data_IF_110159625915
#
_entry.id   IF_110159625915
#
_cell.length_a   1.000
_cell.length_b   1.000
_cell.length_c   1.000
_cell.angle_alpha   90.00
_cell.angle_beta   90.00
_cell.angle_gamma   90.00
#
_symmetry.space_group_name_H-M   'P 1'
#
loop_
_entity.id
_entity.type
_entity.pdbx_description
1 polymer ?
#
# COMPACT_ATOMS: atom_id res chain seq x y z
N UNK A 1 2.02 11.83 13.28
CA UNK A 1 3.65 11.57 13.16
C UNK A 1 3.79 11.70 11.21
N UNK A 2 3.53 11.45 10.73
CA UNK A 2 3.79 11.22 8.93
C UNK A 2 4.38 12.19 8.35
N UNK A 3 3.38 13.82 8.98
CA UNK A 3 3.89 14.90 8.70
C UNK A 3 5.33 15.09 9.10
N UNK A 4 5.37 15.25 10.49
CA UNK A 4 6.48 15.29 10.77
C UNK A 4 8.08 14.57 10.30
N UNK A 5 7.72 13.30 10.06
CA UNK A 5 8.66 12.72 9.09
C UNK A 5 8.91 13.08 7.79
N UNK A 6 7.81 13.61 6.96
CA UNK A 6 7.74 14.28 6.01
C UNK A 6 8.70 15.65 5.81
N UNK A 7 8.48 16.59 7.30
CA UNK A 7 9.01 17.80 7.13
C UNK A 7 10.83 17.58 6.95
N UNK A 8 10.96 16.74 8.23
CA UNK A 8 12.54 16.09 8.11
C UNK A 8 13.28 15.85 6.68
N UNK A 9 12.35 14.71 6.06
CA UNK A 9 13.18 14.21 4.84
C UNK A 9 12.50 15.59 3.97
N UNK A 10 12.29 16.21 3.43
CA UNK A 10 11.86 16.80 2.35
C UNK A 10 13.11 17.51 1.85
N UNK A 11 13.99 17.89 2.38
CA UNK A 11 15.29 18.06 1.31
C UNK A 11 16.19 17.30 0.61
N UNK A 12 15.79 15.41 1.04
CA UNK A 12 15.84 14.79 0.21
C UNK A 12 15.43 14.40 -1.08
N UNK A 13 14.40 14.09 -0.54
CA UNK A 13 13.26 13.75 -1.76
C UNK A 13 12.18 14.73 -2.69
N UNK A 14 12.19 16.21 -2.03
CA UNK A 14 11.97 17.00 -2.55
C UNK A 14 12.43 18.19 -3.66
N UNK A 15 13.64 18.59 -3.22
CA UNK A 15 14.31 19.27 -3.65
C UNK A 15 15.36 19.40 -4.56
N UNK A 16 15.53 17.79 -4.75
CA UNK A 16 16.38 17.37 -5.88
C UNK A 16 15.13 17.37 -7.09
N UNK A 17 16.04 17.49 -8.67
CA UNK A 17 15.22 17.26 -9.83
C UNK A 17 14.86 16.25 -9.72
N UNK A 18 16.04 14.84 -9.50
CA UNK A 18 15.55 13.36 -10.04
C UNK A 18 14.62 13.18 -9.70
N UNK A 19 14.24 13.59 -8.44
CA UNK A 19 13.02 13.35 -7.82
C UNK A 19 11.65 13.76 -8.42
N UNK A 20 11.27 13.44 -9.15
CA UNK A 20 9.85 13.87 -10.14
C UNK A 20 8.67 13.95 -9.63
N UNK A 21 8.37 12.72 -9.09
CA UNK A 21 7.05 12.37 -8.28
C UNK A 21 6.18 12.31 -9.59
N UNK A 22 5.76 11.37 -10.23
CA UNK A 22 4.87 10.93 -11.76
C UNK A 22 3.78 11.30 -11.62
N UNK A 23 3.26 10.59 -9.92
CA UNK A 23 1.71 11.22 -9.94
C UNK A 23 1.63 12.97 -9.56
N UNK A 24 2.06 13.22 -8.93
CA UNK A 24 2.02 14.97 -9.12
C UNK A 24 2.37 15.53 -10.75
N UNK A 25 2.87 15.23 -11.33
CA UNK A 25 2.97 15.65 -12.76
C UNK A 25 1.73 15.89 -13.07
N UNK A 26 0.81 14.68 -13.38
CA UNK A 26 -0.24 15.12 -13.94
C UNK A 26 -1.43 15.50 -12.85
N UNK A 27 -1.27 15.89 -11.56
CA UNK A 27 -1.83 16.57 -10.93
C UNK A 27 -2.01 18.05 -11.11
N UNK A 28 -0.26 18.28 -11.46
CA UNK A 28 0.24 19.96 -12.06
C UNK A 28 -0.45 20.10 -13.51
N UNK A 29 -0.48 19.20 -13.86
CA UNK A 29 -1.19 19.34 -15.60
C UNK A 29 -2.26 19.72 -15.44
N UNK A 30 -3.11 19.38 -14.80
CA UNK A 30 -4.39 19.15 -14.49
C UNK A 30 -4.83 20.87 -14.14
N UNK A 31 -4.04 21.19 -12.80
CA UNK A 31 -4.16 22.74 -12.11
C UNK A 31 -3.62 23.61 -13.07
N UNK A 32 -2.80 23.56 -13.73
CA UNK A 32 -2.04 24.05 -14.87
C UNK A 32 -3.35 24.57 -16.22
N UNK A 33 -4.05 23.60 -16.58
CA UNK A 33 -4.94 23.57 -17.72
C UNK A 33 -6.35 24.21 -16.81
N UNK A 34 -6.71 24.43 -16.14
CA UNK A 34 -7.63 25.15 -15.32
C UNK A 34 -7.37 26.56 -14.65
N UNK A 35 -6.37 26.82 -14.52
CA UNK A 35 -5.61 28.22 -14.44
C UNK A 35 -5.24 29.04 -15.08
N UNK A 36 -4.56 28.48 -16.15
CA UNK A 36 -3.84 28.94 -17.43
C UNK A 36 -4.93 29.41 -18.20
N UNK A 37 -4.46 30.80 -18.64
CA UNK A 37 -5.49 31.28 -19.99
C UNK A 37 -4.62 30.49 -21.32
N UNK A 38 -5.85 30.54 -22.30
CA UNK A 38 -5.75 30.01 -23.18
C UNK A 38 -5.10 31.30 -24.32
N UNK A 39 -3.88 30.94 -24.82
CA UNK A 39 -3.52 31.89 -25.65
C UNK A 39 -4.23 31.65 -27.32
N UNK A 40 -4.44 32.65 -27.96
CA UNK A 40 -5.17 32.12 -29.58
C UNK A 40 -4.16 31.89 -30.20
N UNK A 41 -3.78 30.38 -30.31
CA UNK A 41 -3.22 30.21 -31.66
C UNK A 41 -3.53 29.52 -32.74
N UNK A 42 -3.68 30.67 -33.91
CA UNK A 42 -3.97 30.16 -34.98
C UNK A 42 -5.15 30.23 -35.77
N UNK A 43 -6.11 30.67 -35.54
CA UNK A 43 -7.63 30.82 -35.77
C UNK A 43 -8.45 30.05 -35.41
N UNK A 44 -8.02 28.40 -35.54
CA UNK A 44 -8.91 27.36 -35.22
C UNK A 44 -9.25 27.90 -33.45
N UNK A 45 -10.23 27.78 -33.09
CA UNK A 45 -10.93 27.71 -32.04
C UNK A 45 -10.65 26.15 -31.05
N UNK A 46 -9.53 25.56 -30.82
CA UNK A 46 -9.31 24.19 -29.83
C UNK A 46 -10.88 24.48 -28.83
N UNK A 47 -11.41 22.99 -28.77
CA UNK A 47 -12.27 23.09 -27.32
C UNK A 47 -11.20 23.37 -26.22
N UNK A 48 -11.84 24.70 -25.56
CA UNK A 48 -10.99 24.92 -24.24
C UNK A 48 -10.87 23.58 -23.78
N UNK A 49 -9.56 23.42 -23.33
CA UNK A 49 -9.16 22.64 -22.18
C UNK A 49 -10.08 22.05 -21.26
N UNK A 50 -10.71 23.50 -20.55
CA UNK A 50 -11.76 23.12 -19.30
C UNK A 50 -12.91 22.18 -19.64
N UNK A 51 -13.16 22.75 -21.04
CA UNK A 51 -14.56 22.35 -21.25
C UNK A 51 -14.38 20.72 -22.01
N UNK A 52 -13.14 20.08 -22.71
CA UNK A 52 -12.86 19.01 -22.71
C UNK A 52 -12.70 18.24 -21.18
N UNK A 53 -12.26 18.65 -20.47
CA UNK A 53 -12.16 17.98 -19.09
C UNK A 53 -13.39 17.88 -18.48
N UNK A 54 -14.49 18.89 -18.43
CA UNK A 54 -15.63 18.35 -17.98
C UNK A 54 -16.18 17.34 -18.62
N UNK A 55 -16.30 17.60 -19.71
CA UNK A 55 -16.95 16.58 -20.94
C UNK A 55 -16.49 15.34 -20.39
N UNK A 56 -15.29 15.06 -20.39
CA UNK A 56 -14.77 14.05 -20.04
C UNK A 56 -14.83 13.56 -18.52
N UNK A 57 -14.76 14.48 -17.66
CA UNK A 57 -15.81 13.91 -16.48
C UNK A 57 -16.83 13.50 -16.30
N UNK A 58 -18.01 14.13 -17.07
CA UNK A 58 -18.93 14.10 -16.98
C UNK A 58 -19.75 12.54 -17.75
N UNK A 59 -19.15 12.17 -19.04
CA UNK A 59 -19.13 10.89 -19.72
C UNK A 59 -18.45 10.04 -18.61
N UNK A 60 -17.03 10.07 -18.16
CA UNK A 60 -16.36 9.38 -16.96
C UNK A 60 -17.25 9.01 -15.96
N UNK A 61 -17.97 9.64 -15.49
CA UNK A 61 -19.09 9.45 -14.44
C UNK A 61 -19.89 9.17 -14.97
N UNK A 62 -20.84 9.21 -15.87
CA UNK A 62 -21.93 8.31 -16.33
C UNK A 62 -21.55 7.08 -17.11
N UNK A 63 -20.74 6.71 -17.25
CA UNK A 63 -19.99 5.99 -17.49
C UNK A 63 -19.97 4.69 -16.29
N UNK A 64 -19.43 4.96 -15.49
CA UNK A 64 -19.11 4.29 -14.20
C UNK A 64 -20.09 3.61 -13.98
N UNK A 65 -21.45 4.47 -13.45
CA UNK A 65 -22.55 3.72 -13.24
C UNK A 65 -23.00 2.39 -13.73
N UNK A 66 -22.30 2.09 -15.48
CA UNK A 66 -22.91 0.78 -15.64
C UNK A 66 -22.08 -0.07 -15.12
N UNK A 67 -20.45 -0.09 -15.04
CA UNK A 67 -19.50 -1.76 -14.48
C UNK A 67 -19.51 -1.11 -12.77
N UNK A 68 -19.63 -0.01 -11.93
CA UNK A 68 -19.93 0.41 -10.94
C UNK A 68 -20.97 -0.17 -9.90
N UNK A 69 -22.27 -0.22 -10.80
CA UNK A 69 -23.37 -0.15 -9.84
C UNK A 69 -24.18 -1.36 -11.13
N UNK A 70 -24.93 -0.95 -12.44
CA UNK A 70 -25.84 -1.65 -12.89
C UNK A 70 -25.27 -3.40 -13.73
N UNK A 71 -24.29 -2.97 -13.82
CA UNK A 71 -23.72 -4.85 -14.79
C UNK A 71 -21.90 -4.87 -14.40
N UNK A 72 -21.80 -5.00 -12.89
CA UNK A 72 -20.43 -5.34 -12.73
C UNK A 72 -19.54 -6.52 -13.05
N UNK A 73 -20.11 -7.04 -13.94
CA UNK A 73 -19.94 -8.41 -14.41
C UNK A 73 -18.42 -7.72 -15.75
N UNK A 74 -18.99 -6.14 -16.03
CA UNK A 74 -18.04 -5.66 -17.12
C UNK A 74 -16.39 -4.93 -16.11
N UNK A 75 -16.76 -5.38 -14.85
CA UNK A 75 -15.18 -4.87 -14.61
C UNK A 75 -14.26 -6.10 -14.64
N UNK A 76 -14.58 -7.61 -14.76
CA UNK A 76 -13.89 -8.34 -15.34
C UNK A 76 -14.99 -9.87 -15.78
N UNK A 77 -14.71 -9.49 -17.73
CA UNK A 77 -15.58 -10.40 -18.52
C UNK A 77 -14.59 -11.61 -18.69
N UNK A 78 -14.15 -12.83 -17.75
CA UNK A 78 -13.47 -14.01 -18.41
C UNK A 78 -14.38 -14.88 -19.87
N UNK A 79 -13.45 -14.91 -20.78
CA UNK A 79 -13.74 -15.79 -22.10
C UNK A 79 -14.26 -17.18 -21.55
N UNK A 80 -12.89 -17.48 -20.80
CA UNK A 80 -12.66 -18.99 -20.74
C UNK A 80 -14.17 -19.51 -19.53
N UNK A 81 -14.69 -18.63 -18.71
CA UNK A 81 -15.59 -18.87 -17.76
C UNK A 81 -17.26 -18.82 -18.93
N UNK A 82 -17.13 -18.07 -19.87
CA UNK A 82 -18.67 -17.80 -20.54
C UNK A 82 -18.73 -19.28 -21.17
N UNK A 83 -17.68 -19.61 -21.69
CA UNK A 83 -17.72 -21.05 -22.23
C UNK A 83 -17.68 -22.61 -21.71
N UNK A 84 -17.09 -22.28 -20.45
CA UNK A 84 -17.07 -23.63 -19.82
C UNK A 84 -17.77 -22.89 -18.33
N UNK A 85 -18.94 -22.76 -18.02
CA UNK A 85 -19.49 -22.42 -16.69
C UNK A 85 -19.78 -23.10 -15.56
N UNK A 86 -19.28 -24.26 -15.80
CA UNK A 86 -19.08 -25.79 -15.53
C UNK A 86 -17.61 -25.89 -14.66
N UNK A 87 -16.81 -25.71 -15.23
CA UNK A 87 -15.40 -26.11 -15.20
C UNK A 87 -14.65 -25.27 -14.23
N UNK A 88 -13.97 -26.24 -13.17
CA UNK A 88 -14.00 -25.50 -12.27
C UNK A 88 -11.99 -24.98 -12.77
N UNK A 89 -11.17 -25.64 -13.82
CA UNK A 89 -10.32 -25.20 -14.22
C UNK A 89 -10.15 -24.23 -15.25
N UNK A 90 -11.40 -24.16 -15.56
CA UNK A 90 -11.93 -22.84 -16.59
C UNK A 90 -12.10 -21.66 -16.07
N UNK A 91 -12.65 -21.37 -14.47
CA UNK A 91 -12.28 -20.54 -13.65
C UNK A 91 -11.48 -20.44 -13.17
N UNK A 92 -10.39 -21.29 -12.98
CA UNK A 92 -8.81 -21.37 -12.08
C UNK A 92 -7.86 -20.41 -13.37
N UNK A 93 -8.30 -20.64 -14.44
CA UNK A 93 -7.50 -20.16 -15.45
C UNK A 93 -7.97 -19.07 -16.14
N UNK A 94 -9.33 -18.51 -16.26
CA UNK A 94 -9.72 -17.72 -17.11
C UNK A 94 -10.32 -16.59 -16.37
N UNK A 95 -10.48 -16.91 -14.69
CA UNK A 95 -11.51 -16.00 -14.19
C UNK A 95 -10.23 -14.51 -13.58
N UNK A 96 -10.64 -13.34 -13.88
CA UNK A 96 -9.69 -12.32 -13.81
C UNK A 96 -10.15 -11.64 -12.20
N UNK A 97 -10.85 -12.82 -11.75
CA UNK A 97 -11.00 -11.82 -10.10
C UNK A 97 -10.41 -13.25 -8.94
N UNK A 98 -10.86 -14.38 -9.64
CA UNK A 98 -10.31 -15.89 -8.18
C UNK A 98 -9.91 -16.79 -9.03
N UNK A 99 -8.93 -16.23 -10.24
CA UNK A 99 -8.44 -17.00 -10.93
C UNK A 99 -6.83 -16.39 -11.54
N UNK A 100 -5.89 -16.83 -12.39
CA UNK A 100 -5.05 -16.34 -13.15
C UNK A 100 -5.76 -15.39 -14.71
N UNK A 101 -6.54 -15.10 -14.85
CA UNK A 101 -7.17 -14.16 -15.61
C UNK A 101 -7.22 -14.29 -17.10
N UNK A 102 -6.27 -15.08 -17.51
CA UNK A 102 -5.76 -15.45 -18.79
C UNK A 102 -7.39 -15.26 -19.57
N UNK A 103 -7.44 -14.54 -20.93
CA UNK A 103 -8.31 -14.12 -21.56
C UNK A 103 -9.34 -13.64 -20.98
N UNK A 104 -8.98 -12.70 -19.74
CA UNK A 104 -10.26 -11.89 -18.88
C UNK A 104 -9.91 -10.37 -19.48
N UNK A 105 -11.09 -9.86 -19.63
CA UNK A 105 -11.00 -8.32 -20.02
C UNK A 105 -11.67 -7.60 -19.20
N UNK A 106 -11.34 -6.14 -19.25
CA UNK A 106 -12.41 -5.11 -18.17
C UNK A 106 -12.83 -3.98 -19.40
N UNK A 107 -13.95 -4.07 -19.06
CA UNK A 107 -14.47 -2.45 -19.79
C UNK A 107 -14.76 -1.13 -18.56
N UNK A 108 -13.95 -1.50 -17.36
CA UNK A 108 -13.84 -0.67 -16.28
C UNK A 108 -12.28 -0.11 -16.45
N UNK A 109 -12.50 1.34 -16.16
CA UNK A 109 -11.16 2.19 -16.11
C UNK A 109 -10.79 2.16 -15.11
N UNK A 110 -11.64 2.17 -14.13
CA UNK A 110 -11.01 2.28 -12.65
C UNK A 110 -10.20 0.85 -12.05
N UNK A 111 -10.38 -0.45 -13.16
CA UNK A 111 -9.92 -1.25 -13.02
C UNK A 111 -8.49 -1.10 -13.56
N UNK A 112 -8.46 -0.61 -14.69
CA UNK A 112 -7.13 -0.90 -15.69
C UNK A 112 -6.09 0.15 -14.64
N UNK A 113 -6.74 1.37 -13.72
CA UNK A 113 -6.06 2.43 -13.34
C UNK A 113 -5.61 2.04 -12.01
N UNK A 114 -6.72 1.20 -11.17
CA UNK A 114 -6.05 0.47 -9.70
C UNK A 114 -4.94 0.65 -9.39
N UNK A 115 -4.30 0.09 -10.52
CA UNK A 115 -2.76 -0.96 -9.75
C UNK A 115 -2.05 0.17 -10.12
N UNK A 116 -1.41 1.09 -11.35
CA UNK A 116 -0.62 1.96 -11.20
C UNK A 116 -1.24 3.72 -11.00
N UNK A 117 -2.68 3.75 -10.65
CA UNK A 117 -3.32 5.10 -10.60
C UNK A 117 -3.52 5.65 -12.30
N UNK A 118 -2.77 5.52 -13.28
CA UNK A 118 -2.75 5.52 -14.72
C UNK A 118 -1.66 5.05 -15.30
N UNK A 119 -1.93 4.09 -16.41
CA UNK A 119 -0.26 3.67 -17.29
C UNK A 119 0.41 4.41 -17.73
N UNK A 120 -0.29 6.16 -17.82
CA UNK A 120 0.43 7.43 -18.72
C UNK A 120 1.02 8.39 -17.26
N UNK A 121 0.77 7.64 -16.11
CA UNK A 121 1.71 8.48 -15.17
C UNK A 121 3.03 8.02 -14.84
N UNK A 122 3.09 6.20 -15.04
CA UNK A 122 4.26 5.96 -14.43
C UNK A 122 5.15 6.00 -15.67
N UNK A 123 6.17 5.58 -15.33
CA UNK A 123 7.90 5.57 -16.36
C UNK A 123 7.51 4.24 -16.49
N UNK A 124 7.99 4.53 -18.62
CA UNK A 124 7.83 3.36 -19.12
C UNK A 124 8.57 1.91 -18.36
N UNK A 125 9.73 2.14 -18.45
CA UNK A 125 10.63 1.27 -17.81
C UNK A 125 9.91 0.75 -16.36
N UNK A 126 8.85 1.71 -15.51
CA UNK A 126 8.72 0.91 -14.31
C UNK A 126 7.35 -0.03 -14.83
N UNK A 127 6.62 0.27 -15.75
CA UNK A 127 5.72 -0.67 -16.36
C UNK A 127 5.72 -1.85 -16.64
N UNK A 128 7.12 -1.80 -17.45
CA UNK A 128 7.62 -2.88 -18.17
C UNK A 128 8.44 -3.93 -17.15
N UNK A 129 8.73 -3.31 -15.88
CA UNK A 129 9.36 -4.17 -14.77
C UNK A 129 8.29 -4.61 -14.10
N UNK A 130 7.11 -4.15 -13.77
CA UNK A 130 5.69 -4.70 -13.38
C UNK A 130 4.93 -5.42 -14.26
N UNK A 131 5.04 -5.02 -15.10
CA UNK A 131 4.76 -5.96 -16.00
C UNK A 131 5.17 -7.51 -16.25
N UNK A 132 6.49 -7.54 -16.45
CA UNK A 132 7.56 -8.77 -16.67
C UNK A 132 7.46 -9.63 -15.39
N UNK A 133 7.07 -8.67 -14.02
CA UNK A 133 7.41 -9.52 -12.77
C UNK A 133 5.62 -10.19 -12.57
N UNK A 134 4.52 -9.41 -12.77
CA UNK A 134 3.43 -9.83 -13.03
C UNK A 134 3.33 -11.05 -13.80
N UNK A 135 3.79 -11.26 -15.06
CA UNK A 135 3.96 -12.19 -15.98
C UNK A 135 4.54 -13.34 -15.47
N UNK A 136 5.84 -13.33 -14.84
CA UNK A 136 6.32 -14.39 -14.20
C UNK A 136 5.65 -14.90 -13.11
N UNK A 137 5.06 -13.95 -11.67
CA UNK A 137 4.57 -14.62 -11.12
C UNK A 137 3.17 -15.41 -11.41
N UNK A 138 2.12 -14.56 -11.99
CA UNK A 138 1.24 -15.47 -12.15
C UNK A 138 0.93 -16.05 -13.63
N UNK A 139 1.95 -16.33 -14.38
CA UNK A 139 2.12 -17.35 -15.64
C UNK A 139 3.23 -18.49 -15.51
N UNK A 140 4.04 -18.10 -14.41
CA UNK A 140 5.32 -19.16 -14.57
C UNK A 140 4.94 -19.87 -12.78
N UNK A 141 5.29 -18.46 -11.95
CA UNK A 141 5.58 -19.13 -10.79
C UNK A 141 3.91 -20.08 -9.80
N UNK A 142 3.04 -19.47 -10.10
CA UNK A 142 1.83 -19.91 -10.05
C UNK A 142 1.00 -21.16 -10.45
N UNK A 143 1.27 -21.23 -11.88
CA UNK A 143 0.90 -22.51 -12.62
C UNK A 143 2.22 -23.74 -11.75
N UNK A 144 3.38 -23.20 -11.81
CA UNK A 144 4.24 -24.14 -11.32
C UNK A 144 4.02 -24.66 -9.63
N UNK A 145 3.79 -23.92 -9.11
CA UNK A 145 3.29 -24.13 -8.01
C UNK A 145 1.97 -25.17 -7.23
N UNK A 146 0.81 -24.56 -8.14
CA UNK A 146 -0.32 -25.00 -7.75
C UNK A 146 -0.38 -26.39 -8.22
N UNK A 147 0.02 -26.45 -10.25
CA UNK A 147 -0.59 -27.73 -10.83
C UNK A 147 1.15 -28.60 -10.67
N UNK A 148 1.65 -28.29 -10.99
CA UNK A 148 3.17 -28.64 -10.90
C UNK A 148 4.17 -29.61 -9.51
N UNK A 149 3.79 -28.43 -8.46
CA UNK A 149 4.94 -28.67 -7.25
C UNK A 149 3.51 -28.92 -6.43
N UNK A 150 2.45 -28.85 -6.35
CA UNK A 150 1.49 -28.98 -5.30
C UNK A 150 1.88 -28.07 -4.15
N UNK A 151 2.40 -27.24 -3.92
CA UNK A 151 3.46 -26.54 -3.21
C UNK A 151 1.92 -25.98 -2.08
N UNK A 152 2.32 -26.55 -0.71
CA UNK A 152 2.11 -25.77 0.38
C UNK A 152 0.29 -26.82 0.53
N UNK A 153 0.33 -28.15 0.36
CA UNK A 153 -0.98 -28.91 -0.36
C UNK A 153 -1.91 -27.95 -1.40
N UNK A 154 -1.26 -27.19 -2.29
CA UNK A 154 -2.23 -25.99 -3.07
C UNK A 154 -3.56 -26.65 -3.58
N UNK A 155 -3.41 -27.69 -3.94
CA UNK A 155 -4.99 -28.65 -4.79
C UNK A 155 -6.28 -28.48 -3.47
N UNK A 156 -5.90 -28.29 -2.39
CA UNK A 156 -7.05 -28.63 -1.24
C UNK A 156 -7.30 -26.98 -0.83
N UNK A 157 -6.81 -26.21 -1.42
CA UNK A 157 -7.16 -24.71 -1.44
C UNK A 157 -7.44 -23.95 -2.40
N UNK A 158 -8.47 -22.34 -3.00
CA UNK A 158 -8.50 -21.90 -4.28
C UNK A 158 -6.99 -21.62 -4.29
N UNK A 159 -7.21 -21.63 -5.92
CA UNK A 159 -6.10 -20.70 -6.50
C UNK A 159 -5.18 -19.82 -6.29
N UNK A 160 -6.92 -19.00 -5.58
CA UNK A 160 -6.49 -17.52 -5.55
C UNK A 160 -7.63 -17.45 -4.26
N UNK A 161 -6.94 -17.09 -3.12
CA UNK A 161 -7.84 -16.38 -1.83
C UNK A 161 -7.07 -15.57 -1.31
N UNK A 162 -7.51 -14.96 0.01
CA UNK A 162 -7.15 -14.47 0.79
C UNK A 162 -7.51 -14.48 1.86
N UNK A 163 -8.72 -15.44 2.21
CA UNK A 163 -9.34 -16.48 2.95
C UNK A 163 -8.07 -17.50 3.87
N UNK A 164 -8.18 -17.31 5.16
CA UNK A 164 -8.18 -18.59 6.07
C UNK A 164 -8.06 -19.82 5.88
N UNK A 165 -7.83 -21.14 5.67
CA UNK A 165 -8.63 -22.23 5.59
C UNK A 165 -7.93 -23.29 6.89
N UNK A 166 -8.36 -24.13 6.99
CA UNK A 166 -8.25 -25.92 8.16
C UNK A 166 -7.21 -26.54 6.91
N UNK A 167 -7.31 -27.29 7.26
CA UNK A 167 -6.08 -29.18 7.01
C UNK A 167 -7.03 -29.55 5.26
N UNK A 168 -8.29 -29.43 6.14
CA UNK A 168 -9.59 -29.97 4.87
C UNK A 168 -9.56 -28.91 3.99
N UNK A 169 -9.48 -27.84 4.06
CA UNK A 169 -9.98 -26.82 2.73
C UNK A 169 -11.18 -25.84 3.19
N UNK A 170 -11.89 -26.39 4.31
CA UNK A 170 -12.45 -25.37 4.96
C UNK A 170 -12.15 -24.11 5.25
N UNK A 171 -13.23 -22.81 5.27
CA UNK A 171 -12.70 -21.72 5.94
C UNK A 171 -12.60 -21.85 7.17
N UNK A 172 -11.65 -21.27 7.88
CA UNK A 172 -11.01 -21.68 9.45
C UNK A 172 -11.69 -20.70 10.15
N UNK A 173 -12.54 -20.95 11.13
CA UNK A 173 -13.31 -19.90 11.88
C UNK A 173 -12.26 -19.58 12.92
N UNK A 174 -12.18 -17.95 12.73
CA UNK A 174 -11.78 -17.87 14.13
C UNK A 174 -11.84 -17.40 15.63
N UNK A 175 -13.20 -17.63 15.24
CA UNK A 175 -13.69 -17.06 16.56
C UNK A 175 -14.22 -17.78 17.32
N UNK A 176 -13.31 -19.15 17.21
CA UNK A 176 -13.53 -20.21 18.04
C UNK A 176 -11.73 -20.37 19.02
N UNK A 177 -10.88 -19.34 18.81
CA UNK A 177 -9.64 -19.74 19.01
C UNK A 177 -9.26 -18.10 19.65
N UNK A 178 -10.28 -17.40 19.88
CA UNK A 178 -9.70 -16.18 20.34
C UNK A 178 -11.05 -16.18 21.55
N UNK A 179 -10.13 -15.83 22.91
CA UNK A 179 -10.79 -15.48 24.30
C UNK A 179 -11.72 -13.80 24.08
N UNK A 180 -12.34 -13.59 25.46
CA UNK A 180 -12.82 -12.35 25.59
C UNK A 180 -12.21 -11.61 25.75
N UNK A 181 -10.89 -11.63 25.68
CA UNK A 181 -9.83 -9.94 25.94
C UNK A 181 -9.33 -10.17 24.44
N UNK A 182 -9.58 -10.77 23.41
CA UNK A 182 -8.71 -10.53 22.00
C UNK A 182 -7.26 -11.46 21.98
N UNK A 183 -6.99 -12.39 23.04
CA UNK A 183 -6.02 -13.23 22.80
C UNK A 183 -5.75 -14.59 22.10
N UNK A 184 -4.89 -15.34 22.07
CA UNK A 184 -5.15 -16.74 21.41
C UNK A 184 -5.62 -17.82 22.41
N UNK A 185 -6.72 -18.62 22.43
CA UNK A 185 -6.38 -19.63 23.03
C UNK A 185 -5.85 -20.87 22.72
N UNK A 186 -4.86 -21.30 23.15
CA UNK A 186 -3.98 -22.15 22.89
C UNK A 186 -4.81 -23.43 22.57
N UNK A 187 -5.55 -24.06 23.32
CA UNK A 187 -6.38 -25.10 23.73
C UNK A 187 -7.02 -25.54 22.75
N UNK A 188 -8.10 -24.52 22.21
CA UNK A 188 -8.81 -24.58 21.42
C UNK A 188 -8.08 -24.19 19.70
N UNK A 189 -7.04 -23.68 19.65
CA UNK A 189 -5.84 -23.35 18.59
C UNK A 189 -5.44 -24.95 18.09
N UNK A 190 -4.82 -25.73 19.42
CA UNK A 190 -4.86 -27.19 19.06
C UNK A 190 -5.73 -28.14 18.99
N UNK A 191 -6.64 -27.76 18.73
CA UNK A 191 -7.84 -28.89 18.33
C UNK A 191 -8.31 -28.53 16.81
N UNK A 192 -8.59 -27.04 16.82
CA UNK A 192 -8.91 -26.57 15.26
C UNK A 192 -7.85 -27.07 14.45
N UNK A 193 -6.58 -27.15 14.92
CA UNK A 193 -5.25 -27.17 14.10
C UNK A 193 -4.82 -25.74 13.70
N UNK A 194 -3.40 -26.29 12.53
CA UNK A 194 -3.09 -24.96 12.09
C UNK A 194 -3.80 -24.37 10.93
N UNK A 195 -3.90 -22.88 11.02
CA UNK A 195 -3.79 -21.84 9.86
C UNK A 195 -2.79 -21.87 8.15
N UNK A 196 -3.93 -22.60 7.62
CA UNK A 196 -3.25 -22.85 5.93
C UNK A 196 -4.14 -21.30 5.41
N UNK A 197 -3.07 -21.31 4.42
CA UNK A 197 -3.60 -20.29 3.32
C UNK A 197 -3.53 -20.78 1.85
N UNK A 198 -3.85 -19.90 1.06
CA UNK A 198 -3.93 -20.15 -0.74
C UNK A 198 -2.34 -20.11 -1.35
N UNK A 199 -1.92 -21.11 -2.17
CA UNK A 199 -1.09 -20.73 -2.51
C UNK A 199 -0.19 -19.25 -2.90
N UNK A 200 -0.60 -18.79 -3.64
CA UNK A 200 -1.02 -17.53 -3.99
C UNK A 200 -0.37 -16.26 -2.47
N UNK A 201 -1.75 -16.62 -1.97
CA UNK A 201 -1.34 -15.40 -0.52
C UNK A 201 -0.09 -15.90 0.13
N UNK A 202 0.34 -17.29 0.09
CA UNK A 202 1.66 -17.39 0.85
C UNK A 202 2.85 -16.96 -0.01
N UNK A 203 2.45 -17.00 -1.23
CA UNK A 203 3.54 -16.74 -2.44
C UNK A 203 3.72 -14.96 -2.24
N UNK A 204 2.43 -14.33 -2.19
CA UNK A 204 2.37 -13.02 -2.35
C UNK A 204 3.11 -12.48 -0.92
N UNK A 205 3.17 -12.91 0.11
CA UNK A 205 3.67 -12.78 1.66
C UNK A 205 5.40 -12.98 1.24
N UNK A 206 5.74 -13.62 0.71
CA UNK A 206 7.21 -14.38 0.06
C UNK A 206 7.58 -13.22 -0.47
N UNK A 207 7.06 -12.64 -1.73
CA UNK A 207 7.59 -11.49 -2.54
C UNK A 207 7.55 -10.32 -1.86
N UNK A 208 6.33 -10.61 -1.22
CA UNK A 208 6.90 -8.82 0.00
C UNK A 208 7.81 -8.59 0.86
N UNK A 209 8.22 -9.91 1.41
CA UNK A 209 8.92 -10.24 2.11
C UNK A 209 10.80 -9.52 1.36
N UNK A 210 10.54 -10.28 -0.14
CA UNK A 210 11.83 -9.89 -0.90
C UNK A 210 11.47 -8.23 -1.49
N UNK A 211 10.19 -7.56 -1.56
CA UNK A 211 10.14 -6.52 -2.07
C UNK A 211 10.98 -5.40 -0.92
N UNK A 212 10.57 -5.61 0.46
CA UNK A 212 11.13 -4.55 1.30
C UNK A 212 12.72 -4.95 1.33
N UNK A 213 13.15 -6.28 1.45
CA UNK A 213 15.02 -6.11 1.71
C UNK A 213 15.27 -5.36 0.20
N UNK A 214 14.80 -5.64 -1.11
CA UNK A 214 15.60 -5.57 -2.46
C UNK A 214 15.20 -3.46 -2.09
N UNK A 215 13.83 -3.46 -1.76
CA UNK A 215 13.79 -1.62 -1.48
C UNK A 215 15.18 -1.05 -1.13
N UNK A 216 15.57 -1.64 0.40
CA UNK A 216 16.62 -1.32 1.07
C UNK A 216 18.08 -1.38 0.56
N UNK A 217 18.13 -2.36 -0.37
CA UNK A 217 19.70 -2.83 -0.92
C UNK A 217 19.11 -1.93 -2.10
N UNK A 218 18.83 -2.07 -2.92
CA UNK A 218 18.81 -1.35 -4.20
C UNK A 218 19.39 0.51 -3.75
N UNK A 219 18.19 1.34 -2.64
CA UNK A 219 18.93 2.78 -2.17
C UNK A 219 19.57 2.47 -1.90
N UNK A 220 20.79 1.67 -1.24
CA UNK A 220 21.89 1.98 -0.44
C UNK A 220 22.85 1.63 -1.38
N UNK A 221 22.78 1.21 -2.32
CA UNK A 221 23.48 0.75 -3.63
C UNK A 221 23.53 1.87 -4.85
N UNK A 222 22.31 1.96 -4.81
CA UNK A 222 21.97 3.35 -6.08
C UNK A 222 22.11 5.04 -5.80
N UNK A 223 21.61 5.27 -4.48
CA UNK A 223 21.53 5.96 -4.13
C UNK A 223 21.98 6.88 -2.56
N UNK A 224 22.71 5.55 -1.54
CA UNK A 224 23.28 5.44 -0.89
C UNK A 224 24.43 6.87 -1.25
N UNK A 225 25.07 7.08 -2.10
CA UNK A 225 26.02 7.91 -1.61
C UNK A 225 25.55 9.36 -2.13
N UNK A 226 24.73 9.70 -2.67
CA UNK A 226 24.10 10.86 -3.20
C UNK A 226 23.34 11.12 -1.88
N UNK A 227 22.71 10.36 -0.88
CA UNK A 227 21.95 10.47 0.37
C UNK A 227 23.43 11.31 1.43
N UNK A 228 24.48 10.34 1.43
CA UNK A 228 25.58 10.62 2.20
C UNK A 228 26.41 12.52 2.04
N UNK A 229 26.44 12.32 0.12
CA UNK A 229 26.62 13.48 0.04
C UNK A 229 26.12 14.28 0.53
N UNK A 230 24.46 14.48 0.30
CA UNK A 230 23.75 15.28 0.58
C UNK A 230 23.97 15.90 2.10
N UNK A 231 24.12 14.68 2.51
CA UNK A 231 23.88 14.72 4.56
C UNK A 231 25.21 15.47 4.66
N UNK A 232 26.53 15.39 4.22
CA UNK A 232 27.53 16.50 4.15
C UNK A 232 27.52 17.69 3.99
N UNK A 233 27.11 18.20 2.34
CA UNK A 233 27.11 18.84 1.88
C UNK A 233 25.66 20.03 1.98
N UNK A 234 25.60 20.15 2.48
CA UNK A 234 23.99 21.27 2.69
C UNK A 234 24.14 22.36 1.97
N UNK A 235 25.08 22.68 0.74
CA UNK A 235 25.20 23.33 0.35
C UNK A 235 25.93 23.64 -1.42
N UNK A 236 26.00 22.20 -1.74
CA UNK A 236 27.37 22.54 -2.78
C UNK A 236 26.83 22.56 -4.65
N UNK A 237 25.44 21.73 -4.63
CA UNK A 237 24.61 21.63 -5.96
C UNK A 237 24.16 22.86 -5.89
N UNK A 238 24.00 23.47 -7.16
CA UNK A 238 23.54 24.25 -8.21
C UNK A 238 22.43 23.80 -8.27
N UNK A 239 21.38 25.12 -7.35
CA UNK A 239 19.67 24.64 -6.96
C UNK A 239 19.55 24.34 -8.90
N UNK A 240 18.35 23.79 -8.61
CA UNK A 240 17.41 23.72 -9.79
C UNK A 240 16.75 25.06 -9.91
N UNK A 241 15.98 24.96 -11.16
CA UNK A 241 15.13 26.12 -11.26
C UNK A 241 13.98 26.45 -10.30
N UNK A 242 13.57 24.90 -10.13
CA UNK A 242 12.37 25.31 -9.22
C UNK A 242 12.66 25.88 -7.80
N UNK A 243 13.56 25.31 -7.48
CA UNK A 243 13.88 25.53 -6.12
C UNK A 243 14.77 26.93 -5.96
N UNK A 244 15.54 27.41 -6.78
CA UNK A 244 16.06 28.53 -7.22
C UNK A 244 14.81 29.46 -6.89
N UNK A 245 13.92 29.43 -7.48
CA UNK A 245 12.29 29.96 -7.79
C UNK A 245 11.35 30.09 -6.18
N UNK A 246 11.57 28.62 -5.49
CA UNK A 246 11.33 28.84 -4.27
C UNK A 246 11.74 29.23 -3.27
N UNK A 247 12.85 29.73 -3.13
CA UNK A 247 13.86 30.46 -2.43
C UNK A 247 13.39 32.21 -2.34
N UNK A 248 12.70 32.69 -3.31
CA UNK A 248 11.85 33.75 -2.80
C UNK A 248 11.15 33.72 -1.40
N UNK A 249 10.49 32.93 -1.35
CA UNK A 249 9.62 32.55 -0.39
C UNK A 249 10.38 31.93 1.48
N UNK A 250 9.55 32.80 2.24
CA UNK A 250 9.91 32.33 3.49
C UNK A 250 9.73 30.95 3.56
N UNK A 251 10.81 30.18 3.71
CA UNK A 251 10.49 28.37 4.49
C UNK A 251 9.97 28.44 5.96
N UNK A 252 9.60 27.13 5.50
CA UNK A 252 8.99 26.43 7.05
C UNK A 252 9.92 26.47 7.79
N UNK A 253 10.16 26.68 9.35
CA UNK A 253 10.59 26.89 10.50
C UNK A 253 10.90 25.55 10.72
N UNK A 254 11.79 24.52 10.65
CA UNK A 254 12.48 23.12 11.30
C UNK A 254 11.34 22.53 12.49
N UNK A 255 11.37 23.79 13.29
CA UNK A 255 10.50 23.24 14.83
C UNK A 255 9.33 23.31 14.52
N UNK A 256 8.40 23.60 13.55
CA UNK A 256 6.89 23.39 13.34
C UNK A 256 7.08 21.46 13.19
N UNK A 257 7.60 21.13 12.35
CA UNK A 257 7.16 19.67 11.91
C UNK A 257 7.97 18.38 13.10
N UNK A 258 9.15 19.32 14.11
CA UNK A 258 9.57 18.93 15.50
C UNK A 258 8.39 18.22 16.35
N UNK A 259 8.01 19.84 16.70
CA UNK A 259 6.82 19.91 17.92
C UNK A 259 5.76 19.17 17.16
N UNK A 260 5.28 19.00 16.17
CA UNK A 260 4.09 18.47 15.91
C UNK A 260 4.29 17.18 15.56
N UNK A 261 5.66 16.38 15.33
CA UNK A 261 6.08 14.65 15.86
C UNK A 261 6.16 14.75 17.57
N UNK A 262 6.79 15.90 18.35
CA UNK A 262 6.87 15.97 19.60
C UNK A 262 5.62 15.18 20.07
N UNK A 263 4.23 16.05 19.48
CA UNK A 263 3.13 16.31 20.46
C UNK A 263 2.15 14.87 19.89
N UNK A 264 2.48 14.32 18.36
CA UNK A 264 1.72 12.87 18.50
C UNK A 264 2.58 11.83 18.34
N UNK A 265 3.44 11.90 19.01
CA UNK A 265 4.14 11.08 19.81
C UNK A 265 3.89 11.13 21.10
N UNK A 266 4.10 11.70 21.98
CA UNK A 266 3.51 12.10 23.44
C UNK A 266 1.70 11.45 23.55
N UNK A 267 1.11 12.48 22.60
CA UNK A 267 -0.47 11.42 22.23
C UNK A 267 -0.60 10.63 22.26
N UNK A 268 0.73 9.63 21.60
CA UNK A 268 0.20 8.12 21.39
C UNK A 268 0.68 7.49 22.50
N UNK A 269 1.86 8.37 23.35
CA UNK A 269 2.34 7.67 24.40
C UNK A 269 1.12 7.30 25.54
N UNK A 270 0.51 8.66 25.62
CA UNK A 270 -0.30 9.13 26.44
C UNK A 270 -1.42 7.47 26.45
N UNK A 271 -1.77 7.42 25.14
CA UNK A 271 -2.91 6.59 24.45
C UNK A 271 -2.36 5.29 25.42
N UNK A 272 -0.94 4.65 24.79
CA UNK A 272 -0.70 3.54 25.36
C UNK A 272 -0.29 3.21 26.65
N UNK A 273 0.18 4.41 27.88
CA UNK A 273 -0.07 4.09 29.00
C UNK A 273 -1.33 3.88 29.82
N UNK A 274 -2.19 5.47 29.59
CA UNK A 274 -3.46 5.27 30.29
C UNK A 274 -4.29 4.24 29.44
N UNK A 275 -5.12 4.08 28.24
CA UNK A 275 -5.58 3.15 27.79
C UNK A 275 -5.01 1.74 27.37
N UNK A 276 -4.22 1.44 28.55
CA UNK A 276 -3.03 -0.19 28.18
C UNK A 276 -4.16 -1.03 27.80
N UNK A 277 -5.05 -1.59 28.42
CA UNK A 277 -5.83 -2.08 28.41
C UNK A 277 -7.00 -2.32 26.89
N UNK A 278 -7.09 -1.06 26.65
CA UNK A 278 -7.70 -1.37 25.36
C UNK A 278 -6.53 -1.13 23.99
N UNK A 279 -5.79 -0.59 23.99
CA UNK A 279 -4.78 -0.79 23.16
C UNK A 279 -3.81 -1.98 22.70
N UNK A 280 -3.50 -2.21 24.31
CA UNK A 280 -3.00 -3.66 24.76
C UNK A 280 -1.34 -3.29 24.25
N UNK A 281 -0.86 -1.88 23.34
CA UNK A 281 0.41 -1.75 22.99
C UNK A 281 1.21 -1.06 24.33
N UNK A 282 2.44 -2.12 24.42
CA UNK A 282 3.59 -1.45 25.25
C UNK A 282 4.44 -0.03 24.59
N UNK A 283 4.13 0.79 25.85
CA UNK A 283 4.90 2.45 25.45
C UNK A 283 6.18 2.21 24.36
N UNK A 284 7.31 1.13 24.70
CA UNK A 284 8.14 1.09 23.82
C UNK A 284 8.10 0.64 22.66
N UNK A 285 6.66 -0.10 22.14
CA UNK A 285 6.30 -0.65 20.88
C UNK A 285 6.16 0.83 20.37
N UNK A 286 5.80 1.53 20.23
CA UNK A 286 5.38 2.94 19.93
C UNK A 286 6.11 3.50 19.38
N UNK A 287 7.44 3.98 20.29
CA UNK A 287 8.66 4.48 19.77
C UNK A 287 9.27 3.97 19.07
N UNK A 288 9.20 2.64 19.06
CA UNK A 288 9.74 1.18 18.01
C UNK A 288 9.15 1.15 16.98
N UNK A 289 8.14 1.42 16.79
CA UNK A 289 6.72 1.72 15.90
C UNK A 289 7.75 3.16 14.86
N UNK A 290 7.63 4.17 15.55
CA UNK A 290 8.06 5.45 15.24
C UNK A 290 9.33 5.64 14.28
N UNK A 291 10.45 4.77 15.19
CA UNK A 291 11.88 4.68 14.36
C UNK A 291 11.72 3.96 13.06
N UNK A 292 10.84 2.47 13.24
CA UNK A 292 10.34 1.60 12.03
C UNK A 292 10.28 2.46 11.07
N UNK A 293 9.12 3.57 11.03
CA UNK A 293 8.41 4.39 10.11
C UNK A 293 9.79 5.67 9.81
N UNK A 294 10.15 6.18 10.45
CA UNK A 294 11.34 7.44 10.32
C UNK A 294 12.38 6.51 9.16
N UNK A 295 13.05 5.36 9.40
CA UNK A 295 13.89 5.04 8.78
C UNK A 295 13.78 4.04 7.00
N UNK A 296 12.35 3.87 7.39
CA UNK A 296 11.50 3.22 6.17
C UNK A 296 11.19 4.55 5.18
N UNK A 297 11.20 5.92 5.42
CA UNK A 297 10.11 6.71 4.87
C UNK A 297 10.96 7.01 3.72
N UNK A 298 12.32 7.24 3.82
CA UNK A 298 13.48 7.42 3.28
C UNK A 298 13.44 7.07 1.75
N UNK A 299 13.87 5.50 1.88
CA UNK A 299 13.83 4.25 0.89
C UNK A 299 12.73 4.55 0.22
N UNK A 300 11.60 4.23 0.77
CA UNK A 300 10.44 4.31 0.14
C UNK A 300 9.86 5.44 -0.54
N UNK A 301 10.19 6.46 -0.22
CA UNK A 301 9.91 7.63 -0.77
C UNK A 301 10.69 8.02 -2.05
N UNK A 302 11.79 7.62 -1.98
CA UNK A 302 13.02 7.27 -3.35
C UNK A 302 12.40 6.60 -4.16
N UNK A 303 11.99 5.72 -4.08
CA UNK A 303 11.20 4.60 -5.11
C UNK A 303 9.81 5.14 -5.26
N UNK A 304 9.43 5.75 -5.22
CA UNK A 304 7.93 6.20 -5.28
C UNK A 304 8.54 7.73 -6.00
N UNK A 305 9.18 8.45 -5.37
CA UNK A 305 9.64 9.31 -6.10
C UNK A 305 9.71 9.52 -7.88
N UNK A 306 10.76 8.03 -8.35
CA UNK A 306 11.58 7.78 -8.94
C UNK A 306 10.68 7.10 -10.38
N UNK A 307 9.50 5.94 -9.58
CA UNK A 307 8.83 5.01 -10.28
C UNK A 307 7.53 4.91 -10.43
N UNK A 308 6.69 5.86 -9.06
CA UNK A 308 5.61 5.44 -8.74
C UNK A 308 5.09 4.23 -8.28
N UNK A 309 5.92 3.80 -7.77
CA UNK A 309 5.53 2.77 -6.85
C UNK A 309 6.33 2.58 -5.38
N UNK A 310 4.96 2.33 -4.46
CA UNK A 310 4.99 2.46 -3.39
C UNK A 310 5.43 1.37 -2.78
N UNK A 311 6.76 1.11 -2.14
CA UNK A 311 6.65 -0.72 -1.25
C UNK A 311 5.70 -0.63 -0.05
N UNK A 312 5.09 -1.32 0.14
CA UNK A 312 4.15 -1.64 1.60
C UNK A 312 4.93 -1.84 2.85
N UNK A 313 5.14 -1.49 3.68
CA UNK A 313 5.93 -1.46 4.93
C UNK A 313 4.66 -2.78 5.86
N UNK A 314 3.30 -2.82 5.42
CA UNK A 314 2.45 -3.69 6.14
C UNK A 314 3.02 -5.02 6.94
N UNK A 315 3.89 -5.72 6.28
CA UNK A 315 4.11 -6.95 6.06
C UNK A 315 5.28 -7.11 6.96
N UNK A 316 6.03 -6.28 6.89
CA UNK A 316 7.40 -6.15 8.18
C UNK A 316 6.92 -5.66 9.22
N UNK A 317 5.89 -4.80 9.09
CA UNK A 317 5.63 -4.51 10.89
C UNK A 317 4.93 -5.31 11.23
N UNK A 318 3.97 -6.36 10.89
CA UNK A 318 2.95 -7.18 11.55
C UNK A 318 4.25 -8.61 11.95
N UNK A 319 5.30 -8.74 10.93
CA UNK A 319 6.00 -9.43 11.31
C UNK A 319 6.93 -9.32 12.49
N UNK A 320 7.50 -8.26 12.63
CA UNK A 320 8.74 -7.83 13.65
C UNK A 320 7.15 -8.04 14.82
N UNK A 321 6.38 -7.03 15.23
CA UNK A 321 5.52 -7.09 16.21
C UNK A 321 4.59 -8.64 16.54
N UNK A 322 4.15 -9.03 15.82
CA UNK A 322 3.83 -10.23 15.74
C UNK A 322 4.98 -11.59 16.11
N UNK A 323 5.97 -11.49 16.08
CA UNK A 323 7.67 -12.24 16.41
C UNK A 323 7.57 -11.76 18.02
N UNK A 324 7.55 -10.69 18.43
CA UNK A 324 8.33 -10.22 19.82
C UNK A 324 6.84 -10.64 20.64
N UNK A 325 5.61 -9.94 20.08
CA UNK A 325 4.49 -10.57 21.30
C UNK A 325 3.25 -11.13 20.81
N UNK A 326 3.54 -12.09 20.19
CA UNK A 326 2.62 -13.40 19.70
C UNK A 326 1.48 -13.34 20.64
N UNK A 327 0.18 -13.50 20.51
CA UNK A 327 -1.22 -13.56 20.84
C UNK A 327 -1.58 -12.22 21.06
N UNK A 328 -1.74 -11.50 20.15
CA UNK A 328 -1.62 -10.10 20.85
C UNK A 328 -2.14 -9.28 19.46
N UNK A 329 -3.59 -9.53 18.94
CA UNK A 329 -3.94 -8.89 17.45
C UNK A 329 -3.68 -7.44 17.70
N UNK A 330 -4.18 -6.74 18.46
CA UNK A 330 -4.92 -5.51 18.59
C UNK A 330 -3.28 -5.04 19.17
N UNK A 331 -2.03 -5.13 19.79
CA UNK A 331 -0.92 -4.63 19.69
C UNK A 331 -0.26 -4.76 18.31
N UNK A 332 -0.52 -5.80 17.70
CA UNK A 332 -0.03 -5.32 16.52
C UNK A 332 -0.34 -4.87 15.56
N UNK A 333 -2.09 -4.73 15.35
CA UNK A 333 -2.40 -3.69 14.59
C UNK A 333 -1.88 -2.15 14.46
N UNK A 334 -1.83 -1.92 16.03
CA UNK A 334 -1.54 -0.42 16.37
C UNK A 334 -0.10 -0.39 16.44
N UNK A 335 0.85 -1.34 16.13
CA UNK A 335 1.85 -1.49 15.84
C UNK A 335 2.20 -1.24 14.60
N UNK A 336 0.64 -1.44 13.42
CA UNK A 336 1.32 -1.58 12.00
C UNK A 336 0.67 -0.05 11.69
N UNK A 337 0.17 0.60 12.46
CA UNK A 337 -0.88 1.88 12.27
C UNK A 337 0.29 3.07 12.54
N UNK A 338 0.73 2.54 13.67
CA UNK A 338 1.91 3.72 13.77
C UNK A 338 3.16 3.56 12.76
N UNK A 339 3.35 2.66 12.88
CA UNK A 339 4.69 2.10 11.98
C UNK A 339 4.19 2.37 10.24
N UNK A 340 3.63 1.73 9.72
CA UNK A 340 3.11 1.42 8.55
C UNK A 340 2.55 2.65 7.78
N UNK A 341 1.65 2.86 8.86
CA UNK A 341 -0.06 4.24 8.14
C UNK A 341 1.04 5.38 8.03
N UNK A 342 1.90 5.70 9.23
CA UNK A 342 2.77 6.84 9.46
C UNK A 342 3.62 7.58 8.35
N UNK A 343 4.14 6.31 8.07
CA UNK A 343 5.11 5.96 6.25
C UNK A 343 4.52 6.27 5.48
N UNK A 344 3.45 5.50 5.17
CA UNK A 344 2.51 5.66 4.02
C UNK A 344 1.77 7.56 3.73
N UNK A 345 1.36 7.97 5.12
CA UNK A 345 1.15 9.51 4.98
C UNK A 345 2.46 10.36 5.19
N UNK A 346 3.72 9.80 4.93
CA UNK A 346 4.68 10.61 4.72
C UNK A 346 4.91 10.97 3.96
N UNK A 347 4.97 9.95 3.18
CA UNK A 347 5.24 9.41 1.35
C UNK A 347 4.29 10.13 0.66
N UNK A 348 3.10 10.36 1.05
CA UNK A 348 2.05 11.53 0.64
C UNK A 348 2.19 12.86 0.63
N UNK A 349 2.26 13.04 1.89
CA UNK A 349 2.53 14.98 2.20
C UNK A 349 4.24 15.01 1.89
N UNK A 350 4.99 14.34 1.30
CA UNK A 350 6.31 14.54 0.28
C UNK A 350 6.15 14.39 -0.90
N UNK A 351 5.10 13.91 -1.38
CA UNK A 351 4.46 14.03 -2.56
C UNK A 351 3.23 15.55 -2.82
N UNK A 352 3.09 15.69 -2.16
CA UNK A 352 2.09 16.98 -1.78
C UNK A 352 2.89 18.20 -1.82
N UNK A 353 4.06 18.09 -0.68
CA UNK A 353 5.39 19.25 -0.80
C UNK A 353 5.98 19.03 -2.20
N UNK A 354 5.86 18.11 -3.12
CA UNK A 354 6.46 18.20 -4.23
C UNK A 354 5.62 19.09 -5.31
N UNK A 355 4.28 19.04 -5.25
CA UNK A 355 3.36 19.34 -5.59
C UNK A 355 3.12 20.65 -5.50
N UNK A 356 3.29 21.53 -4.62
CA UNK A 356 3.67 22.77 -3.82
C UNK A 356 5.15 23.53 -4.73
N UNK A 357 6.13 22.34 -4.69
CA UNK A 357 6.83 22.98 -5.29
C UNK A 357 7.38 23.01 -6.37
N UNK A 358 6.45 22.53 -7.00
CA UNK A 358 6.63 22.85 -8.70
C UNK A 358 5.16 23.83 -8.98
N UNK A 359 4.30 24.18 -8.28
CA UNK A 359 3.18 25.12 -8.26
C UNK A 359 3.52 26.29 -7.99
N UNK A 360 4.87 26.52 -7.41
CA UNK A 360 5.35 27.41 -6.84
C UNK A 360 4.12 27.62 -5.48
N UNK A 361 4.00 27.52 -4.85
CA UNK A 361 2.98 27.64 -3.58
C UNK A 361 3.68 27.42 -2.33
N UNK A 362 3.90 29.33 -1.97
CA UNK A 362 4.35 29.31 -0.91
C UNK A 362 4.59 27.99 0.78
N UNK A 363 5.66 27.88 0.78
CA UNK A 363 5.59 26.40 2.04
C UNK A 363 4.89 26.61 3.24
N UNK A 364 4.91 28.17 3.71
CA UNK A 364 4.19 27.85 4.84
C UNK A 364 2.60 27.94 4.60
N UNK A 365 2.33 28.32 3.26
CA UNK A 365 0.94 28.50 3.12
C UNK A 365 0.59 26.76 2.91
N UNK A 366 1.40 26.14 2.13
CA UNK A 366 1.21 24.55 1.68
C UNK A 366 1.15 23.56 3.60
N UNK A 367 2.38 24.19 4.47
CA UNK A 367 2.19 23.84 5.56
C UNK A 367 0.68 23.63 6.38
N UNK A 368 0.02 24.75 6.30
CA UNK A 368 -0.85 25.56 7.11
C UNK A 368 -1.97 24.35 6.45
N UNK A 369 -2.23 24.76 5.21
CA UNK A 369 -3.42 24.10 4.44
C UNK A 369 -3.46 22.17 4.66
N UNK A 370 -2.41 21.91 4.36
CA UNK A 370 -2.16 20.44 4.13
C UNK A 370 -2.64 20.02 6.44
N UNK A 371 -2.09 20.67 7.02
CA UNK A 371 -2.35 20.67 8.46
C UNK A 371 -4.25 20.55 8.77
N UNK A 372 -4.42 21.87 8.22
CA UNK A 372 -5.95 22.07 8.72
C UNK A 372 -6.86 20.98 7.62
N UNK A 373 -6.71 20.37 7.04
CA UNK A 373 -6.98 19.72 5.23
C UNK A 373 -6.76 18.36 6.15
N UNK A 374 -5.49 17.60 6.86
CA UNK A 374 -5.39 16.31 7.16
C UNK A 374 -6.62 16.34 8.52
N UNK A 375 -7.15 17.64 9.80
CA UNK A 375 -7.50 17.55 11.11
C UNK A 375 -9.18 17.39 10.35
N UNK A 376 -9.36 18.43 9.61
CA UNK A 376 -10.97 17.99 8.94
C UNK A 376 -11.27 16.62 8.48
N UNK A 377 -10.52 16.22 7.06
CA UNK A 377 -10.59 15.54 6.54
C UNK A 377 -10.87 13.76 8.01
N UNK A 378 -9.75 13.74 9.02
CA UNK A 378 -9.49 12.99 9.87
C UNK A 378 -10.66 12.94 10.76
N UNK A 379 -11.20 14.10 11.19
CA UNK A 379 -12.30 14.26 11.92
C UNK A 379 -13.81 13.67 11.38
N UNK A 380 -13.97 14.06 9.77
CA UNK A 380 -14.66 13.81 9.42
C UNK A 380 -14.97 12.06 9.27
N UNK A 381 -13.71 11.64 8.54
CA UNK A 381 -14.01 10.46 8.72
C UNK A 381 -13.99 9.15 9.69
N UNK A 382 -13.81 10.01 10.95
CA UNK A 382 -13.85 9.38 12.47
C UNK A 382 -15.62 9.30 11.98
N UNK A 383 -16.19 10.39 12.53
CA UNK A 383 -17.56 10.80 12.15
C UNK A 383 -18.44 10.18 11.52
N UNK A 384 -18.17 9.90 10.31
CA UNK A 384 -18.93 9.10 9.16
C UNK A 384 -18.66 7.79 9.72
N UNK A 385 -17.27 6.96 10.01
CA UNK A 385 -16.83 6.12 10.37
C UNK A 385 -17.90 5.46 11.52
N UNK A 386 -17.94 6.52 12.45
CA UNK A 386 -19.11 6.04 13.65
C UNK A 386 -20.45 6.33 13.35
N UNK A 387 -20.89 6.94 12.67
CA UNK A 387 -22.35 7.01 12.56
C UNK A 387 -22.77 5.60 11.25
N UNK A 388 -22.00 5.39 10.65
CA UNK A 388 -21.77 4.08 9.77
C UNK A 388 -22.31 3.04 10.70
N UNK A 389 -20.93 2.64 11.40
CA UNK A 389 -20.91 1.61 12.48
C UNK A 389 -22.40 1.46 13.64
N UNK A 390 -22.69 3.05 14.14
CA UNK A 390 -23.76 2.89 14.93
C UNK A 390 -25.43 2.69 13.70
N UNK A 391 -25.59 3.12 12.43
CA UNK A 391 -26.73 3.21 11.71
C UNK A 391 -26.81 1.93 10.93
N UNK A 392 -26.32 1.46 10.59
CA UNK A 392 -26.46 0.19 9.94
C UNK A 392 -26.07 -1.48 10.73
N UNK A 393 -27.05 -1.81 11.20
CA UNK A 393 -27.23 -3.00 12.18
C UNK A 393 -26.47 -4.23 11.12
N UNK A 394 -25.48 -4.90 11.98
CA UNK A 394 -24.75 -5.98 11.41
C UNK A 394 -23.87 -5.35 10.01
N UNK A 395 -23.59 -4.43 9.99
CA UNK A 395 -22.90 -4.12 8.85
C UNK A 395 -21.61 -5.20 8.89
N UNK A 396 -21.07 -5.63 7.89
CA UNK A 396 -19.80 -6.46 7.96
C UNK A 396 -20.01 -7.85 8.45
N UNK A 397 -21.02 -8.17 8.65
CA UNK A 397 -22.17 -9.65 9.03
C UNK A 397 -22.56 -9.98 8.24
N UNK A 398 -22.15 -10.31 6.41
CA UNK A 398 -22.78 -10.94 5.79
C UNK A 398 -24.44 -12.19 5.69
N UNK A 399 -23.69 -12.80 6.58
CA UNK A 399 -25.09 -14.14 6.86
C UNK A 399 -25.85 -13.58 7.64
N UNK A 400 -25.93 -11.87 8.45
CA UNK A 400 -26.93 -11.25 9.14
C UNK A 400 -27.42 -10.41 8.50
N UNK A 401 -27.15 -9.19 7.08
CA UNK A 401 -27.65 -8.78 6.66
C UNK A 401 -28.83 -9.07 5.69
N UNK A 402 -29.99 -8.46 5.32
CA UNK A 402 -31.08 -8.56 3.84
C UNK A 402 -30.31 -9.30 3.18
N UNK A 403 -30.74 -9.74 2.58
CA UNK A 403 -30.42 -11.00 1.39
C UNK A 403 -29.90 -9.77 0.15
N UNK A 404 -30.52 -8.88 -0.15
CA UNK A 404 -30.62 -7.76 -0.91
C UNK A 404 -29.70 -5.90 -0.12
N UNK A 405 -28.99 -6.41 0.52
CA UNK A 405 -27.98 -5.65 1.37
C UNK A 405 -27.09 -4.83 0.63
N UNK A 406 -26.85 -3.43 0.45
CA UNK A 406 -25.80 -3.07 -0.57
C UNK A 406 -24.71 -2.75 0.55
N UNK A 407 -24.89 -2.70 1.39
CA UNK A 407 -23.42 -2.75 2.60
C UNK A 407 -22.40 -4.22 2.59
N UNK A 408 -21.21 -3.83 2.25
CA UNK A 408 -20.32 -4.65 2.07
C UNK A 408 -18.88 -4.48 2.78
N UNK A 409 -18.47 -5.06 3.66
CA UNK A 409 -17.18 -4.77 3.96
C UNK A 409 -15.90 -5.78 3.46
N UNK A 410 -15.47 -5.58 2.35
CA UNK A 410 -14.32 -6.89 1.52
C UNK A 410 -13.12 -6.07 2.15
N UNK A 411 -12.55 -4.73 2.69
CA UNK A 411 -11.13 -4.48 3.58
C UNK A 411 -11.49 -5.38 4.73
N UNK A 412 -12.38 -5.14 5.55
CA UNK A 412 -12.13 -5.31 6.67
C UNK A 412 -11.86 -7.34 7.03
N UNK A 413 -12.54 -8.02 6.35
CA UNK A 413 -12.19 -9.55 6.38
C UNK A 413 -10.60 -9.81 5.90
N UNK A 414 -10.04 -9.23 4.81
CA UNK A 414 -8.08 -9.30 4.52
C UNK A 414 -7.87 -8.31 5.35
N UNK A 415 -8.39 -7.48 6.46
CA UNK A 415 -7.49 -6.57 7.23
C UNK A 415 -7.56 -8.02 8.77
N UNK A 416 -8.87 -8.23 9.02
CA UNK A 416 -8.96 -9.20 9.88
C UNK A 416 -8.17 -10.55 9.76
N UNK A 417 -8.06 -11.52 8.77
CA UNK A 417 -7.36 -12.36 8.45
C UNK A 417 -5.91 -12.10 8.29
N UNK A 418 -5.17 -10.88 8.28
CA UNK A 418 -3.96 -10.37 8.21
C UNK A 418 -3.85 -10.42 9.78
N UNK A 419 -4.77 -9.51 10.51
CA UNK A 419 -4.25 -9.60 12.30
C UNK A 419 -4.84 -10.65 12.71
N UNK A 420 -4.97 -12.28 12.38
CA UNK A 420 -4.86 -13.63 12.66
C UNK A 420 -3.36 -13.75 12.34
N UNK A 421 -3.22 -13.90 11.12
CA UNK A 421 -1.74 -14.63 11.05
C UNK A 421 -0.62 -13.73 11.57
N UNK A 422 -0.57 -12.83 11.81
CA UNK A 422 0.80 -11.89 12.23
C UNK A 422 -0.23 -11.41 13.66
N UNK A 423 -0.83 -11.21 14.37
CA UNK A 423 -1.29 -10.51 15.33
C UNK A 423 -1.53 -11.75 16.23
N UNK A 424 -2.78 -12.82 16.06
CA UNK A 424 -3.14 -13.78 16.95
C UNK A 424 -2.18 -15.24 17.18
N UNK A 425 -2.00 -16.06 15.97
CA UNK A 425 -1.19 -16.79 15.73
C UNK A 425 0.58 -16.39 15.51
N UNK A 426 0.58 -15.68 14.98
CA UNK A 426 2.42 -14.66 15.04
C UNK A 426 3.23 -15.62 13.74
N UNK A 427 4.03 -15.09 13.46
CA UNK A 427 5.03 -15.15 11.98
C UNK A 427 5.52 -16.69 13.00
N UNK A 428 6.38 -17.16 13.90
CA UNK A 428 6.87 -17.91 14.54
C UNK A 428 6.43 -19.32 14.15
N UNK A 429 5.19 -19.15 14.39
CA UNK A 429 3.77 -20.77 14.36
C UNK A 429 3.73 -21.03 12.74
N UNK A 430 3.65 -19.82 11.58
CA UNK A 430 3.48 -19.90 9.90
C UNK A 430 4.38 -19.80 9.26
N UNK A 431 5.27 -18.79 9.51
CA UNK A 431 7.07 -18.95 8.81
C UNK A 431 7.67 -18.93 9.49
N UNK A 432 8.31 -19.04 10.75
CA UNK A 432 8.99 -20.08 11.91
C UNK A 432 9.25 -21.78 11.33
N UNK A 433 10.14 -22.30 12.36
CA UNK A 433 10.35 -23.43 12.44
C UNK A 433 8.97 -24.60 12.95
N UNK A 434 7.72 -23.92 13.30
CA UNK A 434 6.79 -24.66 13.41
C UNK A 434 6.05 -24.67 12.33
N UNK A 435 6.13 -23.81 11.91
CA UNK A 435 5.55 -23.25 10.40
C UNK A 435 5.43 -24.19 9.16
N UNK A 436 3.93 -24.40 8.19
CA UNK A 436 4.83 -24.95 7.05
C UNK A 436 5.08 -23.77 6.03
N UNK A 437 5.10 -23.02 6.25
CA UNK A 437 5.59 -21.32 5.30
C UNK A 437 7.26 -20.85 5.45
N UNK A 438 8.10 -21.78 6.40
CA UNK A 438 8.98 -21.91 7.20
C UNK A 438 10.15 -21.39 5.86
N UNK A 439 10.00 -21.71 4.65
CA UNK A 439 11.02 -21.47 2.98
C UNK A 439 10.71 -19.92 2.73
N UNK A 440 9.46 -19.32 2.91
CA UNK A 440 9.15 -18.24 2.18
C UNK A 440 10.16 -17.11 3.08
N UNK A 441 10.64 -17.37 4.24
CA UNK A 441 11.32 -16.36 5.06
C UNK A 441 12.99 -16.01 3.60
N UNK A 442 13.36 -17.08 2.82
CA UNK A 442 14.08 -16.86 1.96
C UNK A 442 14.19 -15.79 0.96
N UNK A 443 12.97 -15.61 1.06
CA UNK A 443 12.49 -14.41 -0.08
C UNK A 443 13.26 -12.70 0.58
N UNK A 444 13.46 -12.91 1.74
CA UNK A 444 14.37 -11.59 2.08
C UNK A 444 15.36 -11.73 1.78
N UNK A 445 16.45 -13.47 1.78
CA UNK A 445 17.86 -13.19 1.06
C UNK A 445 17.59 -13.01 -0.15
N UNK A 446 17.03 -13.81 -1.27
CA UNK A 446 16.49 -12.79 -2.59
C UNK A 446 16.08 -11.67 -2.92
N UNK A 447 15.49 -11.25 -2.21
CA UNK A 447 15.28 -9.31 -2.23
C UNK A 447 16.49 -8.90 -1.75
N UNK A 448 17.30 -9.11 -0.77
CA UNK A 448 18.64 -8.28 -0.43
C UNK A 448 19.97 -9.01 -1.95
N UNK A 449 20.01 -10.00 -2.35
CA UNK A 449 20.67 -10.47 -3.36
C UNK A 449 20.33 -10.09 -5.31
N UNK A 450 19.19 -9.80 -5.14
CA UNK A 450 18.59 -9.15 -6.33
C UNK A 450 19.06 -7.57 -6.97
N UNK A 451 19.12 -6.99 -6.37
CA UNK A 451 19.51 -5.51 -6.71
C UNK A 451 21.58 -5.54 -6.59
N UNK A 452 22.18 -6.36 -5.94
CA UNK A 452 23.12 -6.56 -5.51
C UNK A 452 23.54 -6.90 -7.30
N UNK A 453 22.92 -8.50 -7.49
CA UNK A 453 23.51 -8.83 -8.94
C UNK A 453 23.17 -7.50 -10.28
N UNK A 454 22.29 -7.10 -10.13
CA UNK A 454 21.84 -5.78 -11.19
C UNK A 454 22.81 -5.03 -10.95
N UNK A 455 23.36 -4.56 -9.66
CA UNK A 455 24.34 -3.83 -9.81
C UNK A 455 25.74 -3.50 -10.19
N UNK A 456 26.30 -5.28 -10.27
CA UNK A 456 26.97 -5.66 -10.48
C UNK A 456 27.16 -6.31 -11.82
N UNK A 457 26.05 -6.09 -12.70
CA UNK A 457 25.67 -6.13 -13.93
C UNK A 457 25.69 -4.93 -14.50
N UNK A 458 25.13 -3.75 -14.23
CA UNK A 458 25.33 -2.40 -14.44
C UNK A 458 27.01 -2.03 -14.40
N UNK A 459 27.85 -2.41 -13.42
CA UNK A 459 28.75 -2.10 -13.33
C UNK A 459 29.98 -2.84 -14.55
N UNK A 460 29.55 -4.08 -14.73
CA UNK A 460 30.20 -4.81 -15.73
C UNK A 460 30.03 -4.56 -17.20
N UNK A 461 29.00 -3.84 -17.79
CA UNK A 461 27.69 -3.19 -18.90
C UNK A 461 27.44 -2.04 -18.43
N UNK A 462 28.18 -1.10 -18.79
CA UNK A 462 28.06 0.30 -18.24
C UNK A 462 26.94 1.03 -19.60
#
# INVERSE_FOLDING_TARGET
MGYGWAGILRKYVVEPAHMWWPSTLVQISLFTTLHEKEEKKDGKRPIARVKFFVIALVCSFCWYVFPGYLFQTLQSISLACLVFPHSVTAHQVGSGMNGLGIGAFTLDWTTVASFLFSPLVSPFFAIVNVFIGYALIIYLVMPVSYWGLNLFNAKTFPIYSSDLFTAQGQEYNVSLIVNKKFEIDFPEYEKLGRVHMSTFFAITYGFGFATIAATVTHVALFYGREIYSRYQASSREKPDVHTRLMRNYKDIPSWWFYLLLAVSILLGLVLCIFFKKDVQMPWWGLLFAAALAFFFTLPISIITATTNQTPGLNIITEYIMGAILPGQPITNVCFKTYGYISMAQAVAFLSDFKLGHYMKIPPRSMFLVQFIGTMLAGTINLGVGWWLLSSVENICHKDLLPANSPWTCPGDKVFFDASVIWGLVGPKRIFGSLGEYSTLNWFFLGGLLGPVVVWLLHKAFP
#
